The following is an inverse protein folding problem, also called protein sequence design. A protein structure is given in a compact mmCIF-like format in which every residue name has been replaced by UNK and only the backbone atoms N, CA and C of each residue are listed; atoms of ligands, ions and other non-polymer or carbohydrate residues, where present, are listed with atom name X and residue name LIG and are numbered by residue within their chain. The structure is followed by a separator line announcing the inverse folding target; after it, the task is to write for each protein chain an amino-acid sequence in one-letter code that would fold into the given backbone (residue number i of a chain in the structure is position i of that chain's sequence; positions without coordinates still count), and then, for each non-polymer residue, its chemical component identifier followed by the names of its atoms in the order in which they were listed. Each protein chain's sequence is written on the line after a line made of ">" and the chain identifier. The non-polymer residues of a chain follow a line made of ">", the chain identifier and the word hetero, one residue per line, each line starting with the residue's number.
data_IF_414021231543
#
_entry.id   IF_414021231543
#
_cell.length_a   1.000
_cell.length_b   1.000
_cell.length_c   1.000
_cell.angle_alpha   90.00
_cell.angle_beta   90.00
_cell.angle_gamma   90.00
#
_symmetry.space_group_name_H-M   'P 1'
#
loop_
_entity.id
_entity.type
_entity.pdbx_description
1 polymer ?
#
# COMPACT_ATOMS: atom_id res chain seq x y z
N UNK A 1 24.45 -8.55 18.16
CA UNK A 1 23.74 -8.58 16.70
C UNK A 1 23.14 -7.33 16.34
N UNK A 2 23.77 -6.37 15.50
CA UNK A 2 22.80 -5.05 15.44
C UNK A 2 21.61 -5.56 14.90
N UNK A 3 20.57 -5.46 14.92
CA UNK A 3 19.59 -5.08 14.77
C UNK A 3 19.37 -4.22 13.45
N UNK A 4 18.98 -4.42 12.50
CA UNK A 4 19.31 -3.56 11.42
C UNK A 4 17.66 -3.15 11.93
N UNK A 5 17.42 -1.44 11.74
CA UNK A 5 16.09 -0.92 12.05
C UNK A 5 15.52 -1.33 10.71
N UNK A 6 13.73 -1.72 11.03
CA UNK A 6 12.74 -1.77 9.81
C UNK A 6 13.03 -0.61 8.83
N UNK A 7 12.40 -1.29 7.23
CA UNK A 7 12.58 -0.13 6.27
C UNK A 7 11.12 0.20 6.22
N UNK A 8 11.38 1.67 6.29
CA UNK A 8 10.26 2.28 6.39
C UNK A 8 9.31 2.36 4.95
N UNK A 9 7.94 2.01 4.93
CA UNK A 9 7.44 2.10 4.01
C UNK A 9 6.37 3.19 3.67
N UNK A 10 5.82 3.97 2.68
CA UNK A 10 4.57 5.07 2.78
C UNK A 10 3.51 4.38 1.46
N UNK A 11 2.41 4.06 2.19
CA UNK A 11 1.23 3.73 0.96
C UNK A 11 0.36 5.06 1.17
N UNK A 12 0.77 6.01 0.03
CA UNK A 12 -0.26 7.13 -0.51
C UNK A 12 -1.25 6.68 -1.02
N UNK A 13 -2.88 7.05 -0.66
CA UNK A 13 -3.85 7.51 -1.75
C UNK A 13 -4.80 8.82 -1.45
N UNK A 14 -5.23 9.02 -2.03
CA UNK A 14 -6.17 10.30 -1.71
C UNK A 14 -6.93 10.49 -0.53
N UNK A 15 -7.77 9.34 0.09
CA UNK A 15 -8.71 9.47 0.67
C UNK A 15 -8.15 9.00 2.38
N UNK A 16 -6.56 8.06 2.26
CA UNK A 16 -6.21 7.22 3.27
C UNK A 16 -7.33 6.20 4.01
N UNK A 17 -8.71 5.81 3.44
CA UNK A 17 -9.75 4.68 3.94
C UNK A 17 -9.70 4.01 3.22
N UNK A 18 -9.37 3.39 2.54
CA UNK A 18 -9.19 2.00 1.58
C UNK A 18 -7.86 1.51 1.52
N UNK A 19 -7.82 1.78 0.07
CA UNK A 19 -6.46 1.47 -0.63
C UNK A 19 -5.20 0.82 0.50
N UNK A 20 -4.79 2.34 1.23
CA UNK A 20 -3.49 2.21 1.46
C UNK A 20 -3.74 1.93 3.15
N UNK A 21 -4.58 1.65 3.61
CA UNK A 21 -4.64 1.03 5.03
C UNK A 21 -4.73 -0.69 4.70
N UNK A 22 -5.55 -0.70 3.57
CA UNK A 22 -5.04 -2.46 3.62
C UNK A 22 -3.86 -2.64 3.36
N UNK A 23 -3.07 -1.75 2.71
CA UNK A 23 -1.68 -1.97 2.20
C UNK A 23 -0.36 -2.14 3.28
N UNK A 24 -0.99 -1.09 4.15
CA UNK A 24 -0.19 -0.92 5.67
C UNK A 24 -0.55 -2.10 6.52
N UNK A 25 -2.24 -2.08 6.65
CA UNK A 25 -1.93 -3.79 7.42
C UNK A 25 -1.18 -5.20 6.94
N UNK A 26 -1.34 -4.85 5.23
CA UNK A 26 -0.45 -6.08 5.02
C UNK A 26 0.77 -5.80 5.06
N UNK A 27 1.34 -5.02 4.71
CA UNK A 27 2.97 -5.10 4.90
C UNK A 27 3.45 -5.09 6.36
N UNK A 28 2.63 -4.33 6.89
CA UNK A 28 3.07 -5.13 8.62
C UNK A 28 3.12 -6.38 9.15
N UNK A 29 2.11 -7.02 8.38
CA UNK A 29 2.09 -8.48 8.66
C UNK A 29 2.88 -9.23 7.64
N UNK A 30 3.29 -9.07 7.20
CA UNK A 30 3.78 -9.94 5.74
C UNK A 30 5.62 -9.20 6.10
N UNK A 31 6.36 -8.59 6.53
CA UNK A 31 7.58 -7.84 6.49
C UNK A 31 7.96 -8.21 7.74
N UNK A 32 7.11 -8.78 8.54
CA UNK A 32 7.70 -9.46 10.08
C UNK A 32 8.77 -9.06 10.56
N UNK A 33 9.16 -7.59 10.64
CA UNK A 33 9.79 -6.93 11.38
C UNK A 33 11.01 -6.32 10.51
N UNK A 34 11.30 -6.79 9.41
CA UNK A 34 11.79 -6.20 7.99
C UNK A 34 11.75 -4.80 8.13
N UNK A 35 10.47 -4.74 7.73
CA UNK A 35 9.52 -3.80 7.49
C UNK A 35 8.68 -3.21 8.04
N UNK A 36 8.43 -1.39 8.05
CA UNK A 36 7.54 -0.86 8.94
C UNK A 36 6.51 -0.21 7.76
N UNK A 37 5.41 -0.53 7.76
CA UNK A 37 4.67 0.06 6.77
C UNK A 37 3.18 1.17 7.62
N UNK A 38 3.40 2.38 7.16
CA UNK A 38 2.42 3.40 7.03
C UNK A 38 1.36 3.93 5.88
N UNK A 39 0.41 4.39 6.32
CA UNK A 39 -0.15 4.99 5.47
C UNK A 39 -0.56 6.04 5.30
N UNK A 40 -0.60 7.06 4.36
CA UNK A 40 -1.33 8.41 4.54
C UNK A 40 -2.20 8.88 3.27
N UNK A 41 -2.93 10.17 3.11
CA UNK A 41 -3.62 10.69 2.34
C UNK A 41 -3.39 12.09 2.26
N UNK A 42 -3.49 12.94 0.37
CA UNK A 42 -3.56 14.07 0.32
C UNK A 42 -4.67 14.95 0.93
N UNK A 43 -5.83 13.88 1.09
CA UNK A 43 -7.29 14.43 1.42
C UNK A 43 -7.43 13.89 2.14
N UNK A 44 -7.38 13.16 3.31
CA UNK A 44 -7.70 12.13 4.25
C UNK A 44 -9.02 12.71 4.34
N UNK A 45 -9.83 11.57 4.70
CA UNK A 45 -11.20 11.30 4.56
C UNK A 45 -11.74 11.56 6.19
N UNK A 46 -10.98 11.65 7.40
CA UNK A 46 -10.48 11.75 8.40
C UNK A 46 -11.35 10.26 9.11
N UNK A 47 -11.58 9.40 8.36
CA UNK A 47 -12.25 7.99 9.04
C UNK A 47 -11.44 7.04 7.65
N UNK A 48 -10.87 5.39 8.55
CA UNK A 48 -10.80 4.30 7.96
C UNK A 48 -12.94 3.85 7.44
N UNK A 49 -12.35 3.12 5.84
CA UNK A 49 -13.72 2.97 5.63
C UNK A 49 -13.92 1.27 6.22
N UNK A 50 -15.22 1.31 6.88
CA UNK A 50 -16.13 0.34 7.40
C UNK A 50 -15.70 -1.39 6.92
N UNK A 51 -15.63 -0.78 5.54
CA UNK A 51 -15.63 -2.38 4.87
C UNK A 51 -14.08 -2.66 4.96
N UNK A 52 -13.40 -1.91 4.69
CA UNK A 52 -11.88 -2.61 4.93
C UNK A 52 -11.26 -2.40 6.58
N UNK A 53 -12.21 -2.37 6.87
CA UNK A 53 -11.48 -2.68 8.63
C UNK A 53 -11.89 -4.05 8.86
N UNK A 54 -13.49 -4.54 7.77
CA UNK A 54 -14.46 -5.46 8.35
C UNK A 54 -13.32 -6.47 8.29
N UNK A 55 -13.31 -5.75 6.62
CA UNK A 55 -12.36 -7.42 6.10
C UNK A 55 -11.07 -8.13 6.83
N UNK A 56 -10.06 -6.71 6.95
CA UNK A 56 -9.00 -7.07 7.79
C UNK A 56 -9.01 -7.85 9.33
N UNK A 57 -10.10 -7.49 10.05
CA UNK A 57 -10.68 -8.19 10.96
C UNK A 57 -11.01 -9.42 11.15
N UNK A 58 -12.05 -9.66 9.55
CA UNK A 58 -12.26 -11.10 9.11
C UNK A 58 -11.23 -11.99 9.04
N UNK A 59 -9.93 -11.00 8.51
CA UNK A 59 -8.46 -11.80 8.00
C UNK A 59 -7.62 -12.16 9.13
N UNK A 60 -8.40 -11.69 10.07
CA UNK A 60 -6.85 -11.34 11.88
C UNK A 60 -6.05 -10.26 12.09
N UNK A 61 -6.17 -9.33 10.64
CA UNK A 61 -5.24 -8.51 11.14
C UNK A 61 -5.56 -7.88 12.11
N UNK A 62 -4.06 -7.23 12.39
CA UNK A 62 -4.00 -5.68 13.53
C UNK A 62 -4.88 -4.34 13.29
N UNK A 63 -5.63 -3.64 13.73
CA UNK A 63 -6.73 -2.87 13.38
C UNK A 63 -6.34 -1.69 14.09
N UNK A 64 -6.11 -1.67 15.29
CA UNK A 64 -6.30 -1.02 16.35
C UNK A 64 -5.23 0.51 16.39
N UNK A 65 -3.93 0.53 15.28
CA UNK A 65 -3.52 1.20 15.13
C UNK A 65 -3.47 2.26 13.59
N UNK A 66 -4.55 1.20 13.44
CA UNK A 66 -4.77 2.28 11.96
C UNK A 66 -5.87 3.58 11.52
N UNK A 67 -5.86 4.79 11.19
CA UNK A 67 -6.13 5.50 10.93
C UNK A 67 -6.22 6.47 9.60
N UNK A 68 -7.13 7.14 9.18
CA UNK A 68 -7.00 8.11 8.30
C UNK A 68 -5.92 9.39 8.88
N UNK A 69 -5.17 9.90 7.96
CA UNK A 69 -4.14 11.35 8.19
C UNK A 69 -3.93 11.40 7.01
N UNK A 70 -3.23 12.78 7.21
CA UNK A 70 -2.20 13.08 6.33
C UNK A 70 -1.21 13.07 6.19
N UNK A 71 -0.71 12.98 5.00
CA UNK A 71 0.45 12.66 5.00
C UNK A 71 2.01 14.07 4.92
N UNK A 72 1.40 15.11 5.14
CA UNK A 72 1.98 16.11 5.99
C UNK A 72 2.67 15.58 7.44
N UNK A 73 2.32 14.90 7.97
CA UNK A 73 2.75 13.83 9.33
C UNK A 73 3.75 13.39 8.88
N UNK A 74 3.80 13.05 7.54
CA UNK A 74 5.45 12.07 7.26
C UNK A 74 6.37 12.95 6.84
N UNK A 75 6.06 14.60 6.27
CA UNK A 75 6.94 15.30 5.90
C UNK A 75 7.19 16.40 6.95
N UNK A 76 7.10 16.13 7.87
CA UNK A 76 7.40 17.09 9.42
C UNK A 76 8.56 17.06 9.59
N UNK A 77 9.56 17.56 10.74
CA UNK A 77 10.51 16.97 11.31
C UNK A 77 10.43 16.11 12.46
N UNK A 78 11.16 15.21 12.52
CA UNK A 78 10.73 14.05 13.72
C UNK A 78 10.28 12.91 12.84
N UNK A 79 9.52 13.30 11.65
CA UNK A 79 8.48 11.89 10.88
C UNK A 79 9.98 10.55 11.15
N UNK A 80 9.33 9.54 10.64
CA UNK A 80 10.36 8.42 10.35
C UNK A 80 10.35 8.73 9.08
N UNK A 81 11.78 8.55 9.02
CA UNK A 81 13.04 8.26 7.97
C UNK A 81 12.25 7.30 6.77
N UNK A 82 11.75 7.80 5.86
CA UNK A 82 11.01 7.04 4.73
C UNK A 82 12.41 6.21 3.83
N UNK A 83 12.35 4.86 3.55
CA UNK A 83 13.03 4.40 2.63
C UNK A 83 12.31 3.91 1.37
N UNK A 84 10.87 3.82 1.25
CA UNK A 84 9.98 3.45 0.39
C UNK A 84 8.66 4.15 0.16
N UNK A 85 8.09 5.16 -0.75
CA UNK A 85 6.87 5.51 -1.18
C UNK A 85 6.03 4.93 -2.27
N UNK A 86 4.92 4.11 -1.63
CA UNK A 86 3.87 3.97 -3.22
C UNK A 86 2.86 4.34 -2.53
N UNK A 87 2.23 4.75 -4.43
CA UNK A 87 1.06 5.52 -4.80
C UNK A 87 0.23 4.82 -5.13
N UNK A 88 -1.00 4.21 -4.53
CA UNK A 88 -2.05 3.06 -4.86
C UNK A 88 -3.32 3.72 -5.19
N UNK A 89 -3.57 4.64 -5.65
CA UNK A 89 -4.24 5.33 -6.31
C UNK A 89 -3.86 6.40 -7.76
N UNK A 90 -4.46 6.73 -8.79
CA UNK A 90 -3.72 7.18 -9.71
C UNK A 90 -4.06 8.79 -9.49
N UNK A 91 -4.84 9.13 -8.98
CA UNK A 91 -4.99 11.28 -8.51
C UNK A 91 -4.10 11.01 -7.30
N UNK A 92 -3.49 10.25 -6.26
CA UNK A 92 -2.47 10.38 -5.39
C UNK A 92 -1.16 10.51 -6.29
N UNK A 93 -1.01 9.70 -7.27
CA UNK A 93 0.32 9.41 -8.27
C UNK A 93 0.26 11.15 -8.88
N UNK A 94 -0.85 11.53 -9.51
CA UNK A 94 -0.48 12.80 -10.26
C UNK A 94 -0.69 14.33 -9.36
N UNK A 95 -0.65 13.91 -8.21
CA UNK A 95 -0.73 15.31 -7.13
C UNK A 95 0.69 15.60 -7.04
N UNK A 96 1.29 17.04 -6.93
CA UNK A 96 2.27 17.17 -6.11
C UNK A 96 2.70 16.71 -4.58
N UNK A 97 3.73 15.60 -4.90
CA UNK A 97 3.98 15.19 -3.50
C UNK A 97 4.80 16.10 -2.99
N UNK A 98 5.11 16.09 -1.81
CA UNK A 98 5.91 16.99 -1.29
C UNK A 98 6.95 16.32 -1.16
N UNK A 99 8.26 16.98 -0.96
CA UNK A 99 9.97 16.63 -0.50
C UNK A 99 10.04 15.38 0.65
N UNK A 100 10.10 14.52 0.22
CA UNK A 100 10.41 13.58 1.62
C UNK A 100 11.82 13.81 2.02
N UNK A 101 11.67 13.94 3.36
CA UNK A 101 13.54 13.60 3.92
C UNK A 101 14.02 12.87 3.68
N UNK A 102 15.01 12.46 3.00
CA UNK A 102 16.10 11.57 2.73
C UNK A 102 15.92 10.75 1.36
N UNK A 103 14.97 11.44 0.61
CA UNK A 103 14.90 10.94 -0.82
C UNK A 103 14.46 9.34 -1.26
N UNK A 104 13.41 8.88 -0.37
CA UNK A 104 12.56 7.32 -0.37
C UNK A 104 12.66 7.27 -2.02
N UNK A 105 13.32 5.53 -2.62
CA UNK A 105 12.55 5.24 -3.60
C UNK A 105 10.83 5.28 -3.66
N UNK A 106 10.47 5.49 -4.85
CA UNK A 106 8.81 5.55 -5.30
C UNK A 106 8.57 5.05 -6.42
N UNK A 107 7.48 4.13 -6.13
CA UNK A 107 6.40 3.76 -7.14
C UNK A 107 5.07 3.32 -7.34
N UNK A 108 4.64 3.74 -8.72
CA UNK A 108 3.19 3.67 -8.73
C UNK A 108 2.29 2.33 -8.50
N UNK A 109 1.39 1.77 -7.79
CA UNK A 109 1.23 0.80 -8.00
C UNK A 109 -0.64 0.61 -7.86
N UNK A 110 -1.34 1.55 -8.87
CA UNK A 110 -2.44 1.47 -9.09
C UNK A 110 -3.31 0.37 -9.13
N UNK A 111 -4.54 0.82 -8.49
CA UNK A 111 -5.36 -0.25 -8.17
C UNK A 111 -6.88 0.34 -8.09
N UNK A 112 -7.78 -0.52 -8.59
CA UNK A 112 -9.45 -0.01 -8.71
C UNK A 112 -9.76 0.25 -7.23
N UNK A 113 -10.59 1.73 -7.14
CA UNK A 113 -10.91 2.00 -6.03
C UNK A 113 -12.24 1.39 -5.26
N UNK A 114 -12.53 0.40 -4.51
CA UNK A 114 -12.91 -0.70 -4.19
C UNK A 114 -14.16 0.18 -3.46
N UNK A 115 -14.07 1.62 -3.00
CA UNK A 115 -15.23 2.40 -2.59
C UNK A 115 -15.56 2.85 -3.78
N UNK A 116 -15.89 2.86 -4.88
CA UNK A 116 -16.72 3.15 -6.19
C UNK A 116 -17.39 1.78 -6.61
N UNK A 117 -17.50 0.64 -5.86
CA UNK A 117 -17.99 -0.33 -6.46
C UNK A 117 -19.59 -0.17 -6.16
N UNK A 118 -20.20 -0.22 -6.65
CA UNK A 118 -22.04 -0.66 -6.90
C UNK A 118 -22.22 -1.35 -6.85
N UNK A 119 -23.31 -1.47 -6.49
CA UNK A 119 -24.70 -3.04 -6.73
C UNK A 119 -25.17 -3.38 -4.65
N UNK A 120 -24.96 -4.78 -4.96
CA UNK A 120 -25.28 -4.79 -3.93
C UNK A 120 -24.34 -5.25 -2.96
N UNK A 121 -24.25 -5.52 -1.22
CA UNK A 121 -23.25 -5.62 -0.31
C UNK A 121 -21.77 -7.04 -0.75
N UNK A 122 -22.31 -8.23 -1.52
CA UNK A 122 -21.42 -9.03 -1.94
C UNK A 122 -20.83 -8.49 -3.00
N UNK A 123 -21.24 -7.69 -3.87
CA UNK A 123 -20.24 -6.60 -4.94
C UNK A 123 -19.61 -6.04 -4.50
N UNK A 124 -20.22 -5.31 -3.68
CA UNK A 124 -19.15 -4.63 -2.85
C UNK A 124 -18.07 -5.22 -2.15
N UNK A 125 -18.22 -5.59 -1.39
CA UNK A 125 -17.53 -6.86 -0.61
C UNK A 125 -16.38 -7.62 -1.28
N UNK A 126 -16.85 -8.24 -2.96
CA UNK A 126 -15.84 -8.45 -4.03
C UNK A 126 -14.50 -7.51 -4.16
N UNK A 127 -15.24 -6.50 -4.16
CA UNK A 127 -13.88 -5.29 -4.75
C UNK A 127 -13.07 -4.99 -3.49
N UNK A 128 -13.13 -5.40 -2.28
CA UNK A 128 -12.49 -5.10 -1.31
C UNK A 128 -11.76 -6.30 -1.06
N UNK A 129 -12.25 -7.51 -1.40
CA UNK A 129 -11.41 -8.46 -1.46
C UNK A 129 -10.15 -8.57 -2.59
N UNK A 130 -10.87 -8.24 -3.77
CA UNK A 130 -9.87 -8.52 -5.04
C UNK A 130 -8.73 -7.14 -4.64
N UNK A 131 -8.95 -6.42 -4.56
CA UNK A 131 -7.91 -5.21 -3.84
C UNK A 131 -7.05 -5.91 -2.97
N UNK A 132 -7.54 -6.37 -1.75
CA UNK A 132 -7.00 -7.09 -0.60
C UNK A 132 -5.66 -8.00 -1.46
N UNK A 133 -6.26 -8.68 -2.17
CA UNK A 133 -6.01 -9.63 -3.09
C UNK A 133 -4.61 -9.27 -3.63
N UNK A 134 -4.67 -8.15 -4.34
CA UNK A 134 -4.01 -7.78 -5.36
C UNK A 134 -2.68 -7.37 -4.76
N UNK A 135 -3.05 -6.29 -3.54
CA UNK A 135 -2.15 -5.45 -2.50
C UNK A 135 -1.02 -6.50 -1.91
N UNK A 136 -1.89 -7.97 -1.74
CA UNK A 136 -1.00 -8.89 -1.03
C UNK A 136 -0.11 -9.40 -2.16
N UNK A 137 -0.69 -10.04 -3.30
CA UNK A 137 0.29 -10.51 -4.25
C UNK A 137 1.43 -9.39 -4.20
N UNK A 138 1.35 -7.88 -4.33
CA UNK A 138 2.73 -7.08 -5.08
C UNK A 138 3.55 -7.13 -3.45
N UNK A 139 2.56 -6.99 -1.94
CA UNK A 139 3.50 -6.61 -1.27
C UNK A 139 4.50 -7.85 -0.94
N UNK A 140 3.46 -9.18 -1.23
CA UNK A 140 4.46 -10.09 -0.70
C UNK A 140 5.85 -10.64 -1.48
N UNK A 141 5.68 -10.03 -2.99
CA UNK A 141 6.71 -10.20 -4.12
C UNK A 141 7.69 -9.20 -3.31
N UNK A 142 7.53 -7.93 -3.32
CA UNK A 142 8.04 -6.82 -2.32
C UNK A 142 9.17 -7.41 -1.47
N UNK A 143 8.42 -7.93 -0.15
CA UNK A 143 9.55 -8.13 0.73
C UNK A 143 10.22 -9.18 0.76
N UNK A 144 10.27 -10.15 -0.40
CA UNK A 144 11.06 -11.10 -0.59
C UNK A 144 11.92 -10.91 -1.51
N UNK A 145 11.75 -9.01 -2.14
CA UNK A 145 13.28 -9.03 -2.94
C UNK A 145 14.44 -9.26 -2.61
N UNK A 146 15.82 -9.46 -3.02
CA UNK A 146 17.06 -9.90 -2.29
C UNK A 146 17.49 -8.22 -2.45
N UNK A 147 17.28 -7.48 -1.41
CA UNK A 147 17.27 -6.23 -1.55
C UNK A 147 19.40 -6.31 -1.15
N UNK A 148 20.22 -6.93 -0.52
CA UNK A 148 21.05 -6.78 -0.40
C UNK A 148 22.06 -7.06 -2.02
N UNK A 149 21.36 -7.84 -2.76
CA UNK A 149 21.89 -8.12 -3.84
C UNK A 149 21.73 -6.87 -5.21
N UNK A 150 20.57 -6.41 -4.47
CA UNK A 150 20.13 -5.19 -6.23
C UNK A 150 20.83 -4.46 -6.07
N UNK A 151 20.95 -3.36 -7.49
CA UNK A 151 21.60 -2.19 -7.30
C UNK A 151 20.29 -0.95 -7.12
N UNK A 152 20.89 0.26 -6.70
CA UNK A 152 19.24 1.15 -6.94
C UNK A 152 18.88 1.47 -8.07
N UNK A 153 19.43 0.97 -9.18
CA UNK A 153 18.92 1.03 -10.89
C UNK A 153 17.52 -0.11 -10.53
N UNK A 154 18.23 -1.28 -10.12
CA UNK A 154 17.78 -2.62 -10.57
C UNK A 154 16.22 -2.58 -9.32
N UNK A 155 16.39 -2.30 -8.43
CA UNK A 155 16.08 -1.97 -7.34
C UNK A 155 14.14 -1.37 -8.03
N UNK A 156 14.79 -0.11 -8.44
CA UNK A 156 13.79 0.60 -9.22
C UNK A 156 12.84 -0.12 -10.14
N UNK A 157 13.22 -0.70 -11.11
CA UNK A 157 13.01 -1.19 -12.17
C UNK A 157 11.85 -2.50 -11.59
N UNK A 158 12.26 -2.70 -10.68
CA UNK A 158 11.54 -4.10 -10.05
C UNK A 158 10.63 -3.41 -9.27
N UNK A 159 10.68 -2.46 -8.74
CA UNK A 159 9.52 -2.01 -7.98
C UNK A 159 8.06 -1.36 -8.89
N UNK A 160 8.58 -0.41 -9.67
CA UNK A 160 8.05 -0.45 -10.84
C UNK A 160 6.87 -1.76 -11.47
N UNK A 161 7.82 -2.74 -11.59
CA UNK A 161 7.43 -3.66 -12.66
C UNK A 161 6.24 -4.12 -11.95
N UNK A 162 6.24 -4.44 -10.12
CA UNK A 162 5.19 -4.84 -9.17
C UNK A 162 4.25 -3.79 -9.18
N UNK A 163 4.28 -2.86 -9.81
CA UNK A 163 3.32 -2.09 -9.87
C UNK A 163 2.34 -2.18 -11.28
N UNK A 164 3.23 -2.62 -12.34
CA UNK A 164 2.35 -3.24 -13.63
C UNK A 164 1.65 -4.57 -13.75
N UNK A 165 2.26 -5.19 -12.83
CA UNK A 165 1.49 -6.49 -12.70
C UNK A 165 -0.54 -6.39 -12.65
N UNK A 166 -0.64 -6.89 -13.73
CA UNK A 166 -2.32 -6.69 -13.71
C UNK A 166 -2.51 -8.10 -13.65
N UNK A 167 -3.88 -8.20 -12.85
CA UNK A 167 -4.82 -9.46 -13.13
C UNK A 167 -4.71 -9.81 -14.47
N UNK A 168 -4.09 -11.42 -14.67
CA UNK A 168 -4.52 -12.22 -15.98
C UNK A 168 -5.96 -12.33 -15.26
N UNK A 169 -6.59 -11.75 -16.53
CA UNK A 169 -8.39 -12.87 -16.55
C UNK A 169 -8.11 -14.28 -16.22
N UNK A 170 -9.42 -14.79 -15.81
CA UNK A 170 -9.19 -16.42 -16.12
C UNK A 170 -9.49 -15.97 -17.53
N UNK A 171 -8.60 -17.05 -18.22
CA UNK A 171 -8.76 -17.41 -19.41
C UNK A 171 -10.10 -18.08 -20.17
N UNK A 172 -11.29 -17.41 -20.41
CA UNK A 172 -12.77 -17.96 -21.29
C UNK A 172 -11.95 -19.34 -21.68
N UNK A 173 -11.92 -20.27 -21.50
CA UNK A 173 -12.02 -21.60 -22.20
C UNK A 173 -13.04 -21.06 -23.19
N UNK A 174 -12.61 -22.16 -24.52
CA UNK A 174 -13.31 -21.82 -25.82
C UNK A 174 -14.14 -22.87 -25.63
N UNK A 175 -15.35 -22.83 -25.95
CA UNK A 175 -16.39 -24.07 -25.84
C UNK A 175 -15.99 -24.99 -26.79
#
# INVERSE_FOLDING_TARGET
>A
MSERSPLNVLFLCTGNSARSILAEAILNRLGAGKFRGYSAGSHPAGEVNPLALHLLRKASYEVSKLRSKSWDEFAAPGAPKLDFVFTVCDDAANEICPIWPGQPMSAHWGLPDPVNAQGTEAERNLAFADTMRMLTQRIDIFVNLPFDRLSKLSLQEQLDEIGRMRRKAPSEQPA
#
